data_IF_148028361592
#
_entry.id   IF_148028361592
#
_cell.length_a   1.000
_cell.length_b   1.000
_cell.length_c   1.000
_cell.angle_alpha   90.00
_cell.angle_beta   90.00
_cell.angle_gamma   90.00
#
_symmetry.space_group_name_H-M   'P 1'
#
loop_
_entity.id
_entity.type
_entity.pdbx_description
1 polymer ?
#
# COMPACT_ATOMS: atom_id res chain seq x y z
N UNK A 1 -0.67 22.46 -5.61
CA UNK A 1 -1.43 21.49 -6.50
C UNK A 1 -1.94 20.37 -5.57
N UNK A 2 -3.05 20.28 -6.04
CA UNK A 2 -4.02 18.80 -5.25
C UNK A 2 -4.12 17.96 -6.21
N UNK A 3 -3.40 16.74 -6.72
CA UNK A 3 -4.17 15.98 -7.56
C UNK A 3 -4.97 14.99 -7.03
N UNK A 4 -6.36 14.99 -8.10
CA UNK A 4 -7.57 14.31 -7.63
C UNK A 4 -7.17 13.31 -8.37
N UNK A 5 -7.59 12.06 -7.78
CA UNK A 5 -7.36 10.79 -8.27
C UNK A 5 -9.19 10.46 -9.11
N UNK A 6 -8.84 9.55 -10.17
CA UNK A 6 -10.47 9.22 -10.40
C UNK A 6 -10.75 8.30 -9.90
N UNK A 7 -11.90 7.65 -10.36
CA UNK A 7 -12.41 6.29 -9.48
C UNK A 7 -11.97 4.88 -9.39
N UNK A 8 -10.91 4.89 -10.99
CA UNK A 8 -10.74 3.92 -11.11
C UNK A 8 -9.17 3.80 -10.30
N UNK A 9 -8.65 4.99 -10.51
CA UNK A 9 -7.27 5.19 -9.47
C UNK A 9 -7.41 4.62 -8.29
N UNK A 10 -8.27 5.71 -7.31
CA UNK A 10 -9.16 5.13 -6.01
C UNK A 10 -9.35 3.48 -5.83
N UNK A 11 -9.98 3.25 -6.75
CA UNK A 11 -10.84 2.13 -6.27
C UNK A 11 -9.34 1.13 -6.46
N UNK A 12 -8.64 0.89 -7.17
CA UNK A 12 -6.85 0.08 -7.64
C UNK A 12 -6.34 0.56 -5.81
N UNK A 13 -5.96 1.52 -5.94
CA UNK A 13 -5.52 1.98 -4.47
C UNK A 13 -5.78 1.06 -3.72
N UNK A 14 -7.25 1.10 -3.29
CA UNK A 14 -7.68 0.77 -2.26
C UNK A 14 -8.48 -0.68 -2.39
N UNK A 15 -7.52 -1.58 -3.11
CA UNK A 15 -7.73 -2.72 -3.28
C UNK A 15 -6.82 -3.82 -2.37
N UNK A 16 -6.86 -4.81 -2.31
CA UNK A 16 -6.11 -5.75 -1.17
C UNK A 16 -4.68 -5.67 -1.32
N UNK A 17 -3.93 -6.11 -2.57
CA UNK A 17 -2.30 -5.94 -3.00
C UNK A 17 -1.66 -4.76 -2.37
N UNK A 18 -2.82 -3.25 -2.57
CA UNK A 18 -1.95 -2.23 -1.93
C UNK A 18 -2.16 -1.84 -0.65
N UNK A 19 -2.84 -2.35 -0.15
CA UNK A 19 -3.52 -2.22 1.37
C UNK A 19 -2.94 -3.16 2.13
N UNK A 20 -2.48 -4.13 1.38
CA UNK A 20 -1.67 -5.04 2.32
C UNK A 20 -0.35 -5.42 2.07
N UNK A 21 0.65 -4.95 0.71
CA UNK A 21 1.45 -5.01 1.08
C UNK A 21 2.46 -4.15 2.20
N UNK A 22 1.92 -3.61 2.43
CA UNK A 22 2.81 -3.13 3.87
C UNK A 22 3.42 -4.57 5.02
N UNK A 23 2.29 -5.02 4.77
CA UNK A 23 2.65 -6.20 5.49
C UNK A 23 4.00 -7.23 5.26
N UNK A 24 4.73 -7.21 5.61
CA UNK A 24 5.91 -8.44 5.02
C UNK A 24 5.34 -9.61 5.04
N UNK A 25 4.95 -10.31 5.75
CA UNK A 25 3.99 -11.90 5.52
C UNK A 25 3.48 -11.67 4.16
N UNK A 26 2.59 -10.74 3.82
CA UNK A 26 1.73 -10.60 2.65
C UNK A 26 2.55 -10.43 1.69
N UNK A 27 3.13 -9.84 1.56
CA UNK A 27 4.36 -9.20 -0.11
C UNK A 27 4.58 -9.96 -0.04
N UNK A 28 5.39 -11.17 0.49
CA UNK A 28 6.28 -12.16 0.65
C UNK A 28 5.56 -13.24 0.06
N UNK A 29 4.33 -13.52 0.02
CA UNK A 29 2.95 -14.47 -0.66
C UNK A 29 2.94 -13.81 -1.86
N UNK A 30 2.47 -12.60 -2.15
CA UNK A 30 1.41 -12.22 -2.94
C UNK A 30 1.92 -11.37 -3.47
N UNK A 31 3.04 -10.66 -3.54
CA UNK A 31 3.37 -9.18 -4.45
C UNK A 31 4.72 -8.57 -4.55
N UNK A 32 5.63 -9.94 -4.02
CA UNK A 32 7.27 -10.11 -4.20
C UNK A 32 7.84 -8.81 -3.49
N UNK A 33 7.35 -7.48 -3.31
CA UNK A 33 8.30 -6.44 -2.50
C UNK A 33 7.13 -6.05 -1.57
N UNK A 34 7.57 -5.45 -0.41
CA UNK A 34 7.00 -4.69 0.93
C UNK A 34 6.88 -3.37 0.28
N UNK A 35 5.82 -2.74 0.58
CA UNK A 35 5.20 -1.09 0.29
C UNK A 35 5.80 -0.57 1.82
N UNK A 36 7.29 0.30 1.36
CA UNK A 36 7.51 1.41 2.80
C UNK A 36 7.03 3.06 2.08
N UNK A 37 7.41 3.58 3.61
CA UNK A 37 6.92 4.80 3.43
C UNK A 37 8.36 5.50 3.19
N UNK A 38 9.30 5.41 3.03
CA UNK A 38 10.48 5.66 2.60
C UNK A 38 10.56 6.80 1.87
N UNK A 39 10.75 8.38 1.90
CA UNK A 39 11.19 9.56 1.70
C UNK A 39 12.15 9.28 0.75
N UNK A 40 13.37 8.46 1.04
CA UNK A 40 14.87 8.37 0.14
C UNK A 40 15.04 7.29 -0.61
N UNK A 41 15.78 7.37 -1.46
CA UNK A 41 15.76 6.44 -2.31
C UNK A 41 16.59 4.92 -1.84
N UNK A 42 16.79 4.95 -0.45
CA UNK A 42 17.78 3.65 0.08
C UNK A 42 16.80 2.75 0.43
N UNK A 43 15.93 2.05 -0.19
CA UNK A 43 15.37 0.73 -0.08
C UNK A 43 16.31 -0.29 -0.38
N UNK A 44 15.51 -1.92 0.67
CA UNK A 44 16.15 -2.88 0.34
C UNK A 44 15.27 -3.29 -0.68
N UNK A 45 16.20 -4.63 -0.77
CA UNK A 45 16.03 -5.36 -2.14
C UNK A 45 13.92 -5.65 -2.58
N UNK A 46 13.96 -5.65 -0.93
CA UNK A 46 12.69 -6.53 -1.07
C UNK A 46 11.34 -5.57 -0.53
N UNK A 47 11.90 -3.73 -0.48
CA UNK A 47 11.11 -3.19 -0.65
C UNK A 47 10.63 -2.39 -1.87
N UNK A 48 9.43 -1.41 -1.73
CA UNK A 48 9.66 -0.96 -2.61
C UNK A 48 8.88 0.71 -2.46
N UNK A 49 8.70 1.85 -2.75
CA UNK A 49 8.27 2.94 -2.22
C UNK A 49 7.07 3.49 -3.38
N UNK A 50 6.96 3.05 -4.53
CA UNK A 50 6.44 3.28 -5.78
C UNK A 50 5.16 1.95 -6.03
N UNK A 51 4.19 2.40 -6.18
CA UNK A 51 2.90 1.64 -7.04
C UNK A 51 2.65 2.58 -7.70
N UNK A 52 2.63 1.53 -9.12
CA UNK A 52 1.99 1.47 -10.39
C UNK A 52 0.91 1.08 -10.60
N UNK A 53 -0.51 1.86 -10.94
CA UNK A 53 -1.85 1.80 -11.21
C UNK A 53 -1.26 0.99 -13.28
N UNK A 54 -2.38 0.22 -13.46
CA UNK A 54 -2.85 -0.51 -14.44
C UNK A 54 -2.97 0.43 -16.05
N UNK A 55 -2.89 1.86 -15.10
CA UNK A 55 -3.11 2.69 -16.17
C UNK A 55 -1.45 3.80 -16.47
N UNK A 56 -0.78 2.94 -16.18
CA UNK A 56 0.83 3.50 -16.16
C UNK A 56 0.85 4.77 -15.45
N UNK A 57 0.50 4.86 -14.31
CA UNK A 57 0.61 5.70 -13.66
C UNK A 57 1.05 5.71 -12.33
N UNK A 58 2.40 6.18 -11.90
CA UNK A 58 2.92 6.23 -10.80
C UNK A 58 3.15 6.82 -9.42
N UNK A 59 2.88 6.40 -8.36
CA UNK A 59 2.25 6.72 -7.08
C UNK A 59 3.66 6.50 -6.19
N UNK A 60 3.88 7.54 -5.29
CA UNK A 60 5.36 7.52 -4.41
C UNK A 60 4.46 7.32 -3.00
N UNK A 61 4.75 6.41 -1.76
CA UNK A 61 4.09 5.98 -0.75
C UNK A 61 4.84 7.10 0.45
N UNK A 62 4.19 7.79 0.46
CA UNK A 62 4.67 8.98 1.96
C UNK A 62 4.39 8.69 3.36
N UNK A 63 3.14 7.99 3.58
CA UNK A 63 2.95 6.99 5.04
C UNK A 63 2.00 6.08 4.75
N UNK A 64 2.63 5.21 5.78
CA UNK A 64 1.56 3.96 6.30
C UNK A 64 1.05 4.08 7.31
N UNK A 65 -0.11 4.10 7.72
CA UNK A 65 -0.88 4.44 9.16
C UNK A 65 -1.16 2.50 9.22
N UNK A 66 -0.85 1.96 10.41
CA UNK A 66 -1.68 0.54 11.04
C UNK A 66 -2.40 1.35 12.01
N UNK A 67 -3.72 1.14 11.95
CA UNK A 67 -4.55 1.34 12.54
C UNK A 67 -5.27 -0.34 13.59
N UNK A 68 -5.05 0.02 14.59
CA UNK A 68 -5.76 -1.68 15.34
C UNK A 68 -7.16 -2.12 15.22
N UNK A 69 -8.01 -1.14 15.14
CA UNK A 69 -9.41 -1.29 15.37
C UNK A 69 -10.13 -1.70 14.03
N UNK A 70 -10.10 -1.94 12.68
CA UNK A 70 -10.34 -1.73 11.10
C UNK A 70 -10.27 -3.14 10.34
N UNK A 71 -10.22 -4.44 11.43
CA UNK A 71 -9.54 -5.67 10.65
C UNK A 71 -11.44 -6.42 9.79
N UNK A 72 -11.59 -6.43 8.87
CA UNK A 72 -12.76 -7.44 8.60
C UNK A 72 -13.01 -8.58 9.10
N UNK A 73 -14.00 -8.72 9.28
CA UNK A 73 -14.66 -9.54 10.14
C UNK A 73 -14.92 -10.96 9.42
N UNK A 74 -14.05 -12.30 9.00
CA UNK A 74 -14.03 -13.36 8.61
C UNK A 74 -12.86 -14.42 8.83
N UNK A 75 -12.88 -15.32 9.84
CA UNK A 75 -12.05 -16.19 10.19
C UNK A 75 -10.68 -15.73 9.79
N UNK A 76 -10.06 -15.37 10.54
CA UNK A 76 -8.50 -16.04 11.31
C UNK A 76 -8.09 -14.58 12.24
N UNK A 77 -7.81 -15.10 13.58
CA UNK A 77 -7.27 -13.97 14.79
C UNK A 77 -5.98 -14.80 14.42
N UNK A 78 -4.82 -13.81 13.66
CA UNK A 78 -3.63 -13.54 13.73
C UNK A 78 -2.97 -12.58 12.72
N UNK A 79 -3.43 -11.21 13.82
CA UNK A 79 -2.45 -9.83 13.35
C UNK A 79 -3.25 -9.22 12.39
N UNK A 80 -4.40 -8.77 12.32
CA UNK A 80 -5.39 -7.95 11.46
C UNK A 80 -4.83 -6.27 11.86
N UNK A 81 -3.74 -6.23 11.48
CA UNK A 81 -3.30 -4.73 11.23
C UNK A 81 -4.13 -4.78 9.58
N UNK A 82 -5.18 -3.73 9.98
CA UNK A 82 -6.09 -3.31 8.85
C UNK A 82 -4.98 -1.73 8.69
N UNK A 83 -4.32 -1.92 8.05
CA UNK A 83 -3.00 -0.74 7.51
C UNK A 83 -4.06 -0.01 6.55
N UNK A 84 -4.16 1.30 7.25
CA UNK A 84 -5.18 2.21 6.11
C UNK A 84 -3.76 2.84 5.43
N UNK A 85 -3.30 2.51 4.59
CA UNK A 85 -2.25 3.27 3.24
C UNK A 85 -2.57 3.62 2.30
N UNK A 86 -2.21 4.62 1.90
CA UNK A 86 -1.23 5.75 1.66
C UNK A 86 -1.60 6.69 1.32
N UNK A 87 -1.23 7.96 2.08
CA UNK A 87 -0.91 9.02 1.53
C UNK A 87 -0.12 9.19 0.39
N UNK A 88 -0.45 9.04 -0.68
CA UNK A 88 0.31 8.85 -2.13
C UNK A 88 0.17 10.09 -2.95
N UNK A 89 1.56 10.61 -3.37
CA UNK A 89 1.56 11.43 -4.38
C UNK A 89 2.15 11.16 -5.62
N UNK A 90 1.49 11.67 -6.70
CA UNK A 90 1.56 11.37 -7.99
C UNK A 90 3.03 12.21 -8.68
N UNK A 91 4.09 11.31 -8.86
CA UNK A 91 5.32 11.22 -9.34
C UNK A 91 5.29 12.47 -10.66
#
# INVERSE_FOLDING_TARGET
MVYSYTDKQLNELNQGKNVYSVNSEYAEREVEKKVVSKTDDKLFSDETNTIVTPDGQEFRVIATKSDLGTGFDGTCFRYIFSILVLFIFKL
#
